data_IF_569485265393
#
_entry.id   IF_569485265393
#
_cell.length_a   1.000
_cell.length_b   1.000
_cell.length_c   1.000
_cell.angle_alpha   90.00
_cell.angle_beta   90.00
_cell.angle_gamma   90.00
#
_symmetry.space_group_name_H-M   'P 1'
#
loop_
_entity.id
_entity.type
_entity.pdbx_description
1 polymer ?
#
# COMPACT_ATOMS: atom_id res chain seq x y z
N UNK A 1 18.61 56.31 25.25
CA UNK A 1 19.30 55.86 24.38
C UNK A 1 18.80 53.94 24.77
N UNK A 2 18.74 53.22 23.76
CA UNK A 2 18.01 52.73 23.22
C UNK A 2 17.89 51.23 24.27
N UNK A 3 17.04 50.92 24.18
CA UNK A 3 16.27 49.56 24.36
C UNK A 3 17.03 48.54 23.63
N UNK A 4 17.73 47.02 24.81
CA UNK A 4 17.64 45.98 23.92
C UNK A 4 17.22 45.11 24.53
N UNK A 5 15.80 44.46 23.81
CA UNK A 5 15.78 43.12 23.33
C UNK A 5 15.45 42.05 24.08
N UNK A 6 14.62 41.60 24.37
CA UNK A 6 14.37 40.15 25.38
C UNK A 6 15.04 38.50 24.83
N UNK A 7 16.15 38.43 25.47
CA UNK A 7 16.45 36.70 25.02
C UNK A 7 15.26 36.26 24.52
N UNK A 8 15.26 35.48 23.62
CA UNK A 8 14.61 34.04 23.41
C UNK A 8 15.42 33.19 23.53
N UNK A 9 15.46 32.40 24.43
CA UNK A 9 15.85 31.17 24.99
C UNK A 9 15.47 29.59 24.05
N UNK A 10 16.04 29.98 22.82
CA UNK A 10 15.95 28.72 22.28
C UNK A 10 16.05 27.75 23.00
N UNK A 11 14.88 26.72 23.28
CA UNK A 11 15.83 25.19 23.98
C UNK A 11 16.82 24.85 23.48
N UNK A 12 17.68 24.11 24.43
CA UNK A 12 18.90 23.11 23.97
C UNK A 12 18.17 21.73 23.40
N UNK A 13 19.31 21.96 22.18
CA UNK A 13 18.39 20.57 20.63
C UNK A 13 18.01 19.31 21.63
N UNK A 14 19.39 18.76 23.00
CA UNK A 14 19.31 17.82 23.66
C UNK A 14 17.89 17.87 24.53
N UNK A 15 17.19 18.85 24.76
CA UNK A 15 15.79 18.50 25.32
C UNK A 15 14.60 17.90 24.93
N UNK A 16 14.82 18.45 23.48
CA UNK A 16 13.40 18.66 22.28
C UNK A 16 14.29 16.99 21.92
N UNK A 17 15.04 16.40 22.00
CA UNK A 17 15.33 14.99 21.44
C UNK A 17 15.11 14.04 22.47
N UNK A 18 15.62 14.21 23.27
CA UNK A 18 14.86 13.67 24.75
C UNK A 18 13.51 13.39 24.69
N UNK A 19 13.14 14.34 24.86
CA UNK A 19 11.04 14.69 25.16
C UNK A 19 10.86 14.04 23.86
N UNK A 20 10.94 14.15 22.39
CA UNK A 20 10.32 13.15 21.32
C UNK A 20 10.69 11.47 21.52
N UNK A 21 11.97 11.55 22.33
CA UNK A 21 12.62 9.72 22.52
C UNK A 21 11.65 8.96 23.56
N UNK A 22 10.79 10.18 24.80
CA UNK A 22 9.84 9.94 25.57
C UNK A 22 8.55 10.17 25.44
N UNK A 23 7.83 10.58 24.41
CA UNK A 23 6.39 11.25 23.52
C UNK A 23 6.42 9.75 22.56
N UNK A 24 7.00 9.46 21.78
CA UNK A 24 7.84 8.33 21.22
C UNK A 24 7.12 6.64 21.99
N UNK A 25 7.89 6.92 22.90
CA UNK A 25 7.51 5.76 24.47
C UNK A 25 6.09 5.67 24.53
N UNK A 26 5.24 6.95 24.62
CA UNK A 26 3.85 7.03 25.39
C UNK A 26 2.98 5.88 25.07
N UNK A 27 2.13 5.71 25.90
CA UNK A 27 0.91 4.55 25.25
C UNK A 27 0.51 5.06 23.98
N UNK A 28 -0.63 6.38 24.40
CA UNK A 28 -1.09 6.82 23.04
C UNK A 28 -0.35 7.13 21.88
N UNK A 29 1.10 7.10 21.71
CA UNK A 29 1.86 7.00 20.56
C UNK A 29 1.64 6.13 19.98
N UNK A 30 1.87 5.00 20.66
CA UNK A 30 2.00 3.59 19.83
C UNK A 30 1.12 2.98 19.76
N UNK A 31 -0.44 3.31 20.14
CA UNK A 31 -1.90 2.75 19.62
C UNK A 31 -2.23 3.99 18.44
N UNK A 32 -1.56 4.84 18.05
CA UNK A 32 -2.24 5.94 16.96
C UNK A 32 -2.45 5.00 15.83
N UNK A 33 -1.58 4.39 15.44
CA UNK A 33 -1.79 3.84 13.72
C UNK A 33 -2.77 2.63 13.84
N UNK A 34 -2.79 1.79 14.95
CA UNK A 34 -3.93 0.80 14.77
C UNK A 34 -5.58 1.36 15.01
N UNK A 35 -5.42 2.37 16.01
CA UNK A 35 -6.55 3.24 16.48
C UNK A 35 -7.45 3.72 14.90
N UNK A 36 -6.03 4.43 14.25
CA UNK A 36 -6.39 5.52 13.20
C UNK A 36 -7.14 3.83 12.09
N UNK A 37 -6.59 3.38 11.73
CA UNK A 37 -6.78 2.18 11.06
C UNK A 37 -8.42 2.04 11.53
N UNK A 38 -8.73 1.36 12.46
CA UNK A 38 -10.06 1.54 12.64
C UNK A 38 -11.16 2.12 11.89
N UNK A 39 -10.85 3.17 11.40
CA UNK A 39 -11.63 4.05 11.21
C UNK A 39 -11.52 4.20 9.68
N UNK A 40 -11.15 3.25 8.86
CA UNK A 40 -10.56 3.34 7.50
C UNK A 40 -11.95 3.02 6.89
N UNK A 41 -12.73 1.72 7.40
CA UNK A 41 -14.22 1.38 6.90
C UNK A 41 -15.18 2.26 6.81
N UNK A 42 -15.26 3.54 8.14
CA UNK A 42 -16.46 4.10 8.14
C UNK A 42 -15.66 5.13 7.13
N UNK A 43 -15.02 5.80 6.90
CA UNK A 43 -14.47 6.61 5.71
C UNK A 43 -15.10 6.17 4.45
N UNK A 44 -14.77 4.63 4.33
CA UNK A 44 -15.54 4.50 2.69
C UNK A 44 -17.02 4.31 2.23
N UNK A 45 -17.44 3.95 3.50
CA UNK A 45 -19.01 4.29 4.16
C UNK A 45 -19.92 5.76 4.09
N UNK A 46 -18.75 6.53 4.65
CA UNK A 46 -19.27 7.52 4.61
C UNK A 46 -19.06 8.26 3.05
N UNK A 47 -18.49 7.81 2.37
CA UNK A 47 -17.90 8.31 0.59
C UNK A 47 -18.69 7.80 0.07
N UNK A 48 -19.39 6.80 0.37
CA UNK A 48 -20.64 6.10 -0.42
C UNK A 48 -22.05 6.95 0.09
N UNK A 49 -22.31 7.20 1.66
CA UNK A 49 -23.71 8.18 1.87
C UNK A 49 -23.15 9.34 1.43
N UNK A 50 -21.93 9.68 1.06
CA UNK A 50 -21.87 11.13 0.41
C UNK A 50 -22.34 11.18 -1.32
N UNK A 51 -22.04 10.15 -1.59
CA UNK A 51 -21.81 9.93 -3.42
C UNK A 51 -23.39 9.87 -3.07
N UNK A 52 -24.58 9.47 -2.34
CA UNK A 52 -26.12 9.21 -2.65
C UNK A 52 -26.60 10.47 -2.20
N UNK A 53 -25.57 11.13 -1.38
CA UNK A 53 -26.03 12.74 -1.28
C UNK A 53 -26.07 13.29 -2.48
N UNK A 54 -24.99 13.37 -3.14
CA UNK A 54 -25.09 14.15 -4.24
C UNK A 54 -26.41 14.12 -5.35
N UNK A 55 -27.16 13.20 -5.45
CA UNK A 55 -28.10 13.24 -5.75
C UNK A 55 -29.56 14.28 -5.46
N UNK A 56 -29.53 14.45 -4.39
CA UNK A 56 -30.44 15.55 -3.41
C UNK A 56 -29.71 17.28 -3.29
N UNK A 57 -28.35 16.67 -3.08
CA UNK A 57 -27.43 17.99 -3.23
C UNK A 57 -26.49 17.80 -3.22
N UNK A 58 -26.28 18.32 -4.18
CA UNK A 58 -25.00 17.83 -5.03
C UNK A 58 -23.74 18.89 -4.42
N UNK A 59 -23.89 19.98 -3.94
CA UNK A 59 -22.76 20.47 -3.32
C UNK A 59 -22.05 19.75 -2.21
N UNK A 60 -23.22 20.17 -1.36
CA UNK A 60 -22.49 19.36 -0.14
C UNK A 60 -22.00 17.48 -0.13
N UNK A 61 -22.98 16.98 -1.00
CA UNK A 61 -22.21 15.74 -0.91
C UNK A 61 -20.88 15.60 -1.93
N UNK A 62 -20.48 16.40 -2.60
CA UNK A 62 -19.93 16.44 -3.18
C UNK A 62 -18.69 16.71 -2.10
N UNK A 63 -18.74 17.67 -1.37
CA UNK A 63 -17.35 18.17 -0.86
C UNK A 63 -17.56 16.64 0.26
N UNK A 64 -18.44 16.65 1.15
CA UNK A 64 -18.59 15.29 1.88
C UNK A 64 -17.75 14.07 1.58
N UNK A 65 -17.96 13.65 0.27
CA UNK A 65 -17.14 12.70 -0.54
C UNK A 65 -15.46 12.97 -0.48
N UNK A 66 -15.36 13.81 -0.94
CA UNK A 66 -13.89 14.57 -1.31
C UNK A 66 -13.23 14.17 0.64
N UNK A 67 -13.96 15.21 1.37
CA UNK A 67 -13.21 14.74 2.69
C UNK A 67 -13.46 13.20 2.94
N UNK A 68 -13.94 12.62 3.04
CA UNK A 68 -14.27 11.53 3.19
C UNK A 68 -13.10 10.29 2.69
N UNK A 69 -13.13 10.35 1.16
CA UNK A 69 -11.91 9.34 0.51
C UNK A 69 -10.33 10.17 1.10
N UNK A 70 -10.39 11.60 0.88
CA UNK A 70 -9.66 12.24 1.57
C UNK A 70 -8.80 11.41 2.78
N UNK A 71 -10.41 11.41 4.00
CA UNK A 71 -9.61 10.31 5.18
C UNK A 71 -9.37 9.01 4.96
N UNK A 72 -9.70 8.18 3.78
CA UNK A 72 -9.68 6.76 3.44
C UNK A 72 -8.21 6.89 3.13
N UNK A 73 -7.15 7.96 1.89
CA UNK A 73 -6.52 8.24 1.64
C UNK A 73 -5.07 8.70 2.90
N UNK A 74 -5.77 9.29 3.65
CA UNK A 74 -5.03 9.87 4.69
C UNK A 74 -4.74 8.92 6.09
N UNK A 75 -5.57 8.29 6.54
CA UNK A 75 -5.39 7.12 7.48
C UNK A 75 -3.78 6.34 7.56
N UNK A 76 -3.90 5.68 5.58
CA UNK A 76 -2.42 4.57 5.46
C UNK A 76 -0.92 5.85 5.39
N UNK A 77 -1.54 6.88 4.86
CA UNK A 77 -0.22 7.96 5.15
C UNK A 77 0.00 8.30 6.25
N UNK A 78 -0.77 8.58 7.53
CA UNK A 78 -0.60 8.80 8.89
C UNK A 78 0.22 8.06 9.42
N UNK A 79 -0.35 6.84 9.30
CA UNK A 79 0.47 5.28 9.76
C UNK A 79 1.56 4.94 8.86
N UNK A 80 2.07 5.62 8.07
CA UNK A 80 3.00 5.27 6.96
C UNK A 80 4.08 6.63 7.49
N UNK A 81 3.64 7.92 8.15
CA UNK A 81 4.41 8.88 8.96
C UNK A 81 4.90 7.96 10.17
N UNK A 82 3.62 7.83 11.01
CA UNK A 82 3.91 6.76 12.44
C UNK A 82 5.07 6.10 12.01
N UNK A 83 5.07 4.93 11.36
CA UNK A 83 5.83 4.19 10.81
C UNK A 83 7.15 4.55 10.51
N UNK A 84 7.70 5.64 10.11
CA UNK A 84 8.74 6.27 9.79
C UNK A 84 9.14 6.76 10.92
N UNK A 85 8.43 6.93 12.05
CA UNK A 85 9.46 7.77 13.10
C UNK A 85 9.46 6.61 13.79
N UNK A 86 8.64 5.54 14.32
CA UNK A 86 9.30 3.96 14.77
C UNK A 86 10.55 3.45 14.57
N UNK A 87 10.65 3.65 12.89
CA UNK A 87 11.25 2.74 12.23
C UNK A 87 12.96 3.21 12.95
N UNK A 88 13.58 4.34 13.61
CA UNK A 88 14.57 4.27 13.65
C UNK A 88 14.33 4.03 15.66
N UNK A 89 13.68 2.92 16.36
CA UNK A 89 13.65 2.82 17.50
C UNK A 89 14.39 1.02 17.05
N UNK A 90 15.51 0.96 18.40
CA UNK A 90 15.95 -0.28 18.81
C UNK A 90 14.51 -1.39 19.23
N UNK A 91 14.07 -0.93 20.31
CA UNK A 91 13.19 -2.00 20.37
C UNK A 91 11.66 -1.34 20.64
N UNK A 92 11.00 -2.07 19.37
CA UNK A 92 9.72 -1.90 19.02
C UNK A 92 9.04 -2.52 17.73
N UNK A 93 9.62 -3.88 18.02
CA UNK A 93 9.02 -4.60 16.76
C UNK A 93 7.32 -4.71 16.84
N UNK A 94 6.82 -4.79 17.88
CA UNK A 94 5.01 -5.05 18.12
C UNK A 94 4.74 -3.53 17.50
N UNK A 95 5.27 -2.28 17.64
CA UNK A 95 5.09 -1.00 17.07
C UNK A 95 5.15 -0.98 15.90
N UNK A 96 6.34 -1.51 15.65
CA UNK A 96 6.78 -1.45 13.61
C UNK A 96 5.64 -2.39 13.24
N UNK A 97 5.13 -3.03 13.36
CA UNK A 97 4.16 -4.26 13.05
C UNK A 97 3.13 -3.59 13.19
N UNK A 98 2.60 -3.01 13.75
CA UNK A 98 1.42 -2.35 13.74
C UNK A 98 1.13 -1.36 12.87
N UNK A 99 2.02 -0.62 12.60
CA UNK A 99 2.42 0.24 11.78
C UNK A 99 2.18 0.10 10.51
N UNK A 100 2.95 -1.35 10.30
CA UNK A 100 3.40 -1.50 9.01
C UNK A 100 2.03 -1.77 8.30
N UNK A 101 0.85 -2.57 9.05
CA UNK A 101 -0.02 -3.15 8.95
C UNK A 101 -1.30 -2.07 8.89
N UNK A 102 -0.92 -1.17 9.24
CA UNK A 102 -2.02 0.27 9.46
C UNK A 102 -1.46 1.07 8.00
N UNK A 103 -0.47 0.64 7.55
CA UNK A 103 -0.15 1.67 6.35
C UNK A 103 -0.42 0.19 5.23
N UNK A 104 -1.32 -0.73 5.66
CA UNK A 104 -1.40 -1.75 4.93
C UNK A 104 -2.60 -2.04 4.80
N UNK A 105 -3.33 -1.42 5.23
CA UNK A 105 -4.92 -1.66 5.79
C UNK A 105 -5.97 -1.68 4.50
N UNK A 106 -5.99 -0.30 3.27
CA UNK A 106 -6.53 -0.61 2.32
C UNK A 106 -6.34 -1.79 1.73
N UNK A 107 -5.17 -2.63 1.64
CA UNK A 107 -5.03 -3.74 0.94
C UNK A 107 -5.41 -5.22 2.24
N UNK A 108 -5.12 -5.06 3.13
CA UNK A 108 -6.29 -5.76 4.27
C UNK A 108 -7.49 -6.60 4.16
N UNK A 109 -7.80 -4.81 4.33
CA UNK A 109 -9.58 -4.60 4.19
C UNK A 109 -10.18 -5.29 3.17
N UNK A 110 -9.58 -4.85 1.94
CA UNK A 110 -10.35 -5.44 0.77
C UNK A 110 -9.90 -7.06 0.13
N UNK A 111 -8.75 -7.51 0.82
CA UNK A 111 -8.57 -9.33 0.89
C UNK A 111 -9.84 -9.35 1.92
N UNK A 112 -9.59 -9.19 3.22
CA UNK A 112 -10.23 -9.80 4.38
C UNK A 112 -12.03 -9.96 3.75
N UNK A 113 -12.55 -8.71 3.43
CA UNK A 113 -13.62 -8.64 2.61
C UNK A 113 -14.18 -9.79 1.48
N UNK A 114 -12.95 -9.75 0.34
CA UNK A 114 -13.80 -10.86 -0.68
C UNK A 114 -13.59 -12.33 0.04
N UNK A 115 -12.57 -12.41 1.01
CA UNK A 115 -12.59 -14.19 1.77
C UNK A 115 -13.70 -14.09 2.61
N UNK A 116 -14.39 -13.03 3.65
CA UNK A 116 -15.62 -13.19 4.30
C UNK A 116 -16.81 -13.14 3.34
N UNK A 117 -16.77 -12.23 1.82
CA UNK A 117 -18.05 -12.89 1.07
C UNK A 117 -18.10 -13.95 0.70
N UNK A 118 -16.91 -14.57 0.00
CA UNK A 118 -16.93 -16.17 -0.73
C UNK A 118 -17.30 -17.32 0.61
N UNK A 119 -16.85 -17.02 1.84
CA UNK A 119 -16.96 -17.89 3.04
C UNK A 119 -18.76 -17.98 3.46
N UNK A 120 -19.57 -17.24 2.62
CA UNK A 120 -20.84 -16.35 3.09
C UNK A 120 -20.74 -16.64 4.81
N UNK A 121 -20.04 -15.46 5.37
CA UNK A 121 -20.02 -15.81 6.82
C UNK A 121 -20.50 -14.49 7.62
N UNK A 122 -21.58 -14.95 8.54
CA UNK A 122 -22.64 -13.64 8.93
C UNK A 122 -21.83 -12.79 9.70
N UNK A 123 -20.47 -12.89 10.31
CA UNK A 123 -20.30 -11.79 11.00
C UNK A 123 -20.07 -10.57 9.66
N UNK A 124 -20.12 -9.55 10.45
CA UNK A 124 -20.57 -7.83 9.11
C UNK A 124 -18.84 -8.36 9.68
N UNK A 125 -18.67 -7.69 7.94
CA UNK A 125 -17.14 -7.17 7.86
C UNK A 125 -16.88 -6.25 9.13
N UNK A 126 -17.02 -5.55 9.16
CA UNK A 126 -16.79 -3.99 10.36
C UNK A 126 -16.59 -4.80 11.98
N UNK A 127 -17.01 -5.95 11.87
CA UNK A 127 -16.90 -6.35 13.36
C UNK A 127 -15.69 -7.06 13.24
N UNK A 128 -15.48 -7.95 12.62
CA UNK A 128 -14.36 -8.95 12.49
C UNK A 128 -12.79 -8.20 11.89
N UNK A 129 -12.75 -6.27 11.48
CA UNK A 129 -11.81 -5.22 11.34
C UNK A 129 -12.16 -4.63 12.81
N UNK A 130 -12.96 -4.36 13.64
CA UNK A 130 -12.85 -3.79 15.03
C UNK A 130 -12.13 -5.02 15.81
N UNK A 131 -12.19 -5.86 15.92
CA UNK A 131 -11.24 -7.22 16.53
C UNK A 131 -10.35 -7.01 16.26
N UNK A 132 -10.17 -7.38 15.22
CA UNK A 132 -8.57 -7.98 14.57
C UNK A 132 -8.01 -6.71 15.04
N UNK A 133 -8.28 -5.14 14.68
CA UNK A 133 -7.35 -4.03 15.47
C UNK A 133 -7.13 -3.55 17.08
N UNK A 134 -8.22 -4.55 17.62
CA UNK A 134 -8.22 -4.65 19.00
C UNK A 134 -6.84 -5.60 19.14
N UNK A 135 -6.54 -6.81 18.74
CA UNK A 135 -5.71 -7.56 18.42
C UNK A 135 -4.69 -7.06 18.55
N UNK A 136 -4.24 -5.97 17.32
CA UNK A 136 -2.82 -5.28 16.85
C UNK A 136 -2.55 -4.39 17.49
N UNK A 137 -3.60 -3.63 18.36
CA UNK A 137 -3.18 -2.68 19.02
C UNK A 137 -2.51 -2.87 20.49
N UNK A 138 -3.10 -4.15 21.17
CA UNK A 138 -2.08 -5.26 22.16
C UNK A 138 -0.79 -5.56 21.51
N UNK A 139 -0.84 -5.81 20.21
CA UNK A 139 0.96 -6.13 20.02
C UNK A 139 1.46 -5.38 19.89
N UNK A 140 0.84 -4.12 19.21
CA UNK A 140 1.94 -2.56 19.54
C UNK A 140 2.32 -1.95 20.89
N UNK A 141 1.95 -2.90 22.02
CA UNK A 141 2.32 -1.94 23.12
C UNK A 141 2.69 -3.03 24.15
N UNK A 142 2.67 -4.93 23.39
CA UNK A 142 3.44 -5.98 24.00
C UNK A 142 4.64 -5.81 24.35
N UNK A 143 5.44 -6.12 25.73
CA UNK A 143 6.91 -6.01 25.52
C UNK A 143 7.76 -7.06 24.16
N UNK A 144 8.87 -5.97 23.74
CA UNK A 144 9.39 -7.06 22.76
C UNK A 144 10.65 -7.87 23.20
N UNK A 145 11.09 -9.09 23.18
CA UNK A 145 11.88 -9.85 23.91
C UNK A 145 13.05 -9.63 22.53
N UNK A 146 14.25 -9.40 22.70
CA UNK A 146 15.24 -9.71 21.49
C UNK A 146 15.64 -11.03 21.58
N UNK A 147 15.67 -11.22 19.90
CA UNK A 147 16.08 -13.08 19.57
C UNK A 147 17.09 -12.38 18.23
N UNK A 148 18.68 -12.38 18.71
CA UNK A 148 18.88 -12.49 17.66
C UNK A 148 19.37 -13.67 16.65
N UNK A 149 19.35 -13.59 15.46
CA UNK A 149 19.92 -14.12 14.08
C UNK A 149 20.02 -14.72 12.94
N UNK A 150 21.32 -14.49 12.92
CA UNK A 150 22.38 -15.05 11.46
C UNK A 150 21.83 -14.02 10.42
N UNK A 151 22.61 -13.33 10.67
CA UNK A 151 23.52 -11.67 9.44
C UNK A 151 23.41 -12.52 7.96
N UNK A 152 24.17 -13.44 7.75
CA UNK A 152 25.26 -13.96 6.91
C UNK A 152 23.56 -14.69 5.79
N UNK A 153 22.26 -15.33 6.50
CA UNK A 153 20.91 -15.66 5.57
C UNK A 153 20.43 -14.38 4.92
N UNK A 154 20.68 -13.54 5.39
CA UNK A 154 19.62 -12.10 5.26
C UNK A 154 20.09 -11.61 3.81
N UNK A 155 21.73 -11.19 3.29
CA UNK A 155 21.70 -11.02 2.52
C UNK A 155 21.93 -11.81 1.03
N UNK A 156 22.19 -13.26 0.89
CA UNK A 156 21.40 -13.97 0.03
C UNK A 156 20.13 -13.87 -0.16
N UNK A 157 19.12 -13.88 0.64
CA UNK A 157 18.04 -14.10 0.36
C UNK A 157 17.72 -12.82 0.22
N UNK A 158 17.78 -11.85 0.13
CA UNK A 158 17.97 -10.16 -0.11
C UNK A 158 18.37 -10.29 -1.60
N UNK A 159 19.02 -10.75 -2.29
CA UNK A 159 19.88 -10.58 -3.58
C UNK A 159 18.73 -11.68 -4.43
N UNK A 160 17.79 -12.83 -4.01
CA UNK A 160 16.97 -14.00 -4.81
C UNK A 160 15.68 -13.35 -4.48
N UNK A 161 14.95 -12.55 -3.41
CA UNK A 161 14.15 -11.39 -3.41
C UNK A 161 14.00 -10.45 -4.76
N UNK A 162 15.29 -9.74 -4.79
CA UNK A 162 15.53 -8.88 -5.65
C UNK A 162 15.58 -9.31 -7.24
N UNK A 163 16.13 -10.54 -7.89
CA UNK A 163 16.13 -11.31 -8.46
C UNK A 163 14.29 -11.84 -9.31
N UNK A 164 13.94 -12.58 -8.14
CA UNK A 164 12.63 -13.00 -8.40
C UNK A 164 11.75 -11.16 -8.36
N UNK A 165 12.14 -10.41 -7.89
CA UNK A 165 11.11 -9.05 -7.89
C UNK A 165 11.04 -8.30 -9.71
N UNK A 166 12.54 -8.44 -10.01
CA UNK A 166 12.89 -7.83 -11.12
C UNK A 166 12.18 -8.70 -12.00
N UNK A 167 11.87 -10.31 -11.98
CA UNK A 167 11.72 -11.26 -12.94
C UNK A 167 10.15 -10.87 -13.09
N UNK A 168 9.84 -10.78 -12.38
CA UNK A 168 8.62 -10.29 -12.14
C UNK A 168 7.46 -9.36 -13.04
N UNK A 169 8.38 -8.13 -12.41
CA UNK A 169 8.37 -6.74 -13.47
C UNK A 169 8.41 -6.76 -14.64
N UNK A 170 9.59 -7.67 -15.15
CA UNK A 170 9.83 -8.02 -16.44
C UNK A 170 8.87 -8.80 -17.32
N UNK A 171 8.70 -9.71 -16.72
CA UNK A 171 7.74 -10.72 -17.41
C UNK A 171 6.42 -10.41 -17.27
N UNK A 172 6.07 -10.07 -16.30
CA UNK A 172 4.41 -9.33 -16.31
C UNK A 172 4.19 -7.94 -16.48
N UNK A 173 4.45 -7.66 -14.61
CA UNK A 173 4.06 -6.74 -13.61
C UNK A 173 4.29 -4.93 -14.85
N UNK A 174 5.15 -5.19 -15.05
CA UNK A 174 5.63 -3.87 -16.21
C UNK A 174 4.67 -3.74 -17.25
N UNK A 175 4.21 -4.44 -18.01
CA UNK A 175 3.41 -5.19 -19.00
C UNK A 175 1.64 -4.82 -18.53
N UNK A 176 1.75 -5.30 -17.31
CA UNK A 176 0.20 -4.89 -16.71
C UNK A 176 0.16 -3.90 -16.32
N UNK A 177 1.17 -2.81 -15.70
CA UNK A 177 0.63 -1.22 -15.80
C UNK A 177 0.96 -0.38 -16.72
N UNK A 178 1.31 -0.98 -17.59
CA UNK A 178 1.41 -0.45 -18.90
C UNK A 178 -0.14 -0.54 -19.61
N UNK A 179 -0.57 -2.10 -19.35
CA UNK A 179 -1.85 -2.14 -19.74
C UNK A 179 -2.89 -1.48 -19.04
N UNK A 180 -3.11 -1.40 -17.63
CA UNK A 180 -4.14 -0.21 -17.14
C UNK A 180 -3.46 1.15 -17.70
N UNK A 181 -3.04 1.47 -17.69
CA UNK A 181 -2.64 3.30 -18.48
C UNK A 181 -3.46 3.40 -19.20
N UNK A 182 -3.71 2.27 -20.71
CA UNK A 182 -4.00 2.53 -21.75
C UNK A 182 -5.83 2.49 -21.51
N UNK A 183 -6.10 1.85 -20.03
CA UNK A 183 -7.58 2.34 -20.08
C UNK A 183 -7.76 4.03 -20.08
N UNK A 184 -7.21 5.03 -20.19
CA UNK A 184 -6.64 6.32 -20.29
C UNK A 184 -7.42 7.26 -21.49
N UNK A 185 -7.36 5.64 -22.66
CA UNK A 185 -7.66 5.38 -24.70
C UNK A 185 -9.07 4.76 -24.83
N UNK A 186 -9.95 4.20 -23.09
CA UNK A 186 -11.08 3.41 -22.90
C UNK A 186 -10.30 1.83 -23.00
N UNK A 187 -11.99 1.58 -22.27
CA UNK A 187 -11.87 0.31 -22.07
C UNK A 187 -11.43 -0.67 -22.80
N UNK A 188 -11.92 -0.13 -24.33
CA UNK A 188 -11.61 -1.21 -25.66
C UNK A 188 -10.12 -1.18 -25.97
N UNK A 189 -9.24 -0.18 -25.69
CA UNK A 189 -7.89 0.10 -25.94
C UNK A 189 -7.15 -0.76 -24.73
N UNK A 190 -7.84 -0.88 -23.45
CA UNK A 190 -7.22 -1.90 -22.78
C UNK A 190 -7.58 -3.11 -23.07
N UNK A 191 -8.51 -3.27 -23.25
CA UNK A 191 -8.56 -4.72 -24.55
C UNK A 191 -7.87 -5.65 -24.91
N UNK A 192 -8.02 -4.21 -26.08
CA UNK A 192 -6.90 -5.02 -26.90
C UNK A 192 -5.51 -5.11 -26.68
N UNK A 193 -5.07 -4.18 -25.91
CA UNK A 193 -3.72 -4.32 -25.15
C UNK A 193 -3.54 -5.56 -24.93
N UNK A 194 -4.52 -5.54 -23.67
CA UNK A 194 -4.36 -6.57 -22.61
C UNK A 194 -4.74 -8.03 -23.46
N UNK A 195 -5.40 -8.40 -24.67
CA UNK A 195 -5.43 -9.51 -25.28
C UNK A 195 -4.14 -10.15 -26.23
N UNK A 196 -3.42 -8.92 -26.21
CA UNK A 196 -1.92 -9.09 -26.66
C UNK A 196 -1.03 -10.13 -25.52
N UNK A 197 -1.39 -9.10 -24.41
CA UNK A 197 -0.33 -9.74 -23.33
C UNK A 197 -0.74 -11.47 -22.99
N UNK A 198 -2.08 -11.74 -23.12
CA UNK A 198 -2.99 -12.55 -22.52
C UNK A 198 -2.39 -13.66 -23.59
N UNK A 199 -2.08 -13.84 -24.98
CA UNK A 199 -1.43 -14.87 -25.22
C UNK A 199 -0.26 -15.42 -24.56
N UNK A 200 0.70 -14.21 -24.07
CA UNK A 200 2.20 -14.91 -22.93
C UNK A 200 2.04 -15.42 -21.71
N UNK A 201 0.98 -13.77 -21.01
CA UNK A 201 0.86 -14.36 -19.53
C UNK A 201 -0.11 -15.64 -19.30
N UNK A 202 -1.21 -15.55 -19.69
CA UNK A 202 -2.13 -16.99 -19.54
C UNK A 202 -2.24 -18.18 -20.49
N UNK A 203 -0.54 -18.62 -21.04
CA UNK A 203 -0.33 -19.62 -21.65
C UNK A 203 -0.21 -20.89 -20.76
N UNK A 204 -0.48 -21.63 -20.82
CA UNK A 204 -0.55 -22.78 -19.94
C UNK A 204 0.56 -23.25 -19.00
N UNK A 205 2.00 -22.83 -19.20
CA UNK A 205 3.33 -23.11 -18.61
C UNK A 205 3.48 -21.66 -17.94
N UNK A 206 3.33 -20.50 -19.45
CA UNK A 206 3.58 -19.29 -17.87
C UNK A 206 3.03 -18.77 -17.04
N UNK A 207 1.65 -19.45 -17.27
CA UNK A 207 0.88 -18.51 -15.74
C UNK A 207 0.78 -19.27 -15.01
N UNK A 208 0.81 -20.73 -14.34
CA UNK A 208 1.86 -21.33 -13.45
C UNK A 208 3.12 -20.75 -12.80
N UNK A 209 3.97 -20.62 -14.16
CA UNK A 209 5.37 -20.26 -13.52
C UNK A 209 5.34 -18.64 -12.89
N UNK A 210 4.55 -17.83 -14.06
CA UNK A 210 4.30 -16.37 -13.33
C UNK A 210 3.87 -15.99 -11.58
N UNK A 211 2.79 -17.46 -11.18
CA UNK A 211 2.01 -17.50 -10.12
C UNK A 211 3.59 -17.86 -9.02
N UNK A 212 4.12 -18.92 -9.67
CA UNK A 212 5.02 -19.18 -8.40
C UNK A 212 5.96 -17.87 -8.13
N UNK A 213 6.40 -17.12 -9.53
CA UNK A 213 7.31 -16.43 -8.69
C UNK A 213 7.31 -15.13 -7.92
N UNK A 214 5.32 -14.78 -8.35
CA UNK A 214 4.69 -13.98 -7.32
C UNK A 214 4.91 -14.44 -6.07
N UNK A 215 4.38 -15.67 -5.82
CA UNK A 215 4.11 -16.13 -4.42
C UNK A 215 5.68 -16.67 -3.33
N UNK A 216 6.69 -16.65 -4.61
CA UNK A 216 8.09 -16.69 -4.33
C UNK A 216 8.39 -15.40 -3.70
N UNK A 217 8.36 -14.09 -4.52
CA UNK A 217 8.49 -13.03 -3.97
C UNK A 217 7.56 -12.11 -2.74
N UNK A 218 6.70 -12.55 -2.33
CA UNK A 218 5.50 -12.68 -1.17
C UNK A 218 6.23 -13.41 0.02
N UNK A 219 6.12 -14.35 -0.02
CA UNK A 219 7.22 -15.50 0.77
C UNK A 219 8.57 -14.63 1.10
N UNK A 220 9.46 -14.27 0.13
CA UNK A 220 10.91 -13.83 0.38
C UNK A 220 11.00 -12.84 1.01
N UNK A 221 9.96 -11.90 0.72
CA UNK A 221 9.75 -10.42 1.25
C UNK A 221 8.66 -10.15 2.95
N UNK A 222 8.07 -11.22 2.79
CA UNK A 222 7.34 -11.78 4.69
C UNK A 222 8.88 -12.07 5.26
N UNK A 223 9.86 -13.04 5.00
CA UNK A 223 10.88 -13.01 5.58
C UNK A 223 12.00 -12.15 6.12
N UNK A 224 12.13 -10.76 4.77
CA UNK A 224 12.93 -10.13 4.88
C UNK A 224 12.39 -9.11 5.62
N UNK A 225 10.94 -8.14 5.51
CA UNK A 225 10.06 -7.09 6.32
C UNK A 225 10.03 -7.95 7.83
N UNK A 226 9.78 -9.46 8.43
CA UNK A 226 9.86 -9.79 9.08
C UNK A 226 11.49 -9.51 10.40
N UNK A 227 12.63 -9.77 9.48
CA UNK A 227 13.70 -9.43 10.25
C UNK A 227 14.03 -7.88 10.41
N UNK A 228 13.73 -6.92 9.21
CA UNK A 228 13.35 -5.72 9.40
C UNK A 228 13.23 -5.37 10.26
N UNK A 229 11.46 -5.41 10.39
CA UNK A 229 11.20 -4.87 12.00
C UNK A 229 11.65 -5.16 13.13
N UNK A 230 12.18 -5.85 13.62
CA UNK A 230 13.44 -6.27 14.38
C UNK A 230 14.42 -5.04 14.01
N UNK A 231 14.86 -4.42 13.67
CA UNK A 231 16.04 -3.80 13.41
C UNK A 231 15.75 -1.85 13.22
N UNK A 232 16.33 -1.16 13.51
CA UNK A 232 16.22 -0.09 13.49
C UNK A 232 16.73 0.50 11.62
N UNK A 233 15.91 1.22 11.04
CA UNK A 233 15.52 1.70 9.49
C UNK A 233 16.06 2.96 9.52
N UNK A 234 17.16 3.10 8.54
CA UNK A 234 16.86 4.87 8.41
C UNK A 234 15.24 4.79 7.33
N UNK A 235 14.92 6.41 6.80
CA UNK A 235 13.76 6.45 6.11
C UNK A 235 13.69 5.68 4.64
N UNK A 236 15.03 5.82 3.99
CA UNK A 236 14.69 4.80 2.61
C UNK A 236 14.49 3.16 2.95
N UNK A 237 14.90 2.70 4.18
CA UNK A 237 14.75 1.34 4.46
C UNK A 237 13.38 1.43 5.08
N UNK A 238 12.38 2.37 6.11
CA UNK A 238 11.64 2.47 6.13
C UNK A 238 10.48 2.13 5.45
N UNK A 239 10.92 3.58 4.12
CA UNK A 239 10.00 3.17 2.73
C UNK A 239 9.85 2.00 1.86
N UNK A 240 10.76 0.92 1.97
CA UNK A 240 11.25 -0.13 1.35
C UNK A 240 10.12 -1.30 2.34
N UNK A 241 10.31 -1.04 3.69
CA UNK A 241 9.83 -2.19 4.76
C UNK A 241 8.38 -1.72 4.66
N UNK A 242 7.97 -0.38 4.34
CA UNK A 242 6.31 -0.05 4.37
C UNK A 242 5.54 -0.29 3.46
N UNK A 243 6.57 -0.48 1.82
CA UNK A 243 6.12 -0.63 0.68
C UNK A 243 6.04 -2.25 0.68
N UNK A 244 7.08 -2.80 1.13
CA UNK A 244 6.93 -4.50 1.33
C UNK A 244 5.70 -5.18 2.16
N UNK A 245 5.58 -4.23 3.23
CA UNK A 245 3.82 -4.72 4.04
C UNK A 245 2.62 -4.53 3.16
N UNK A 246 2.76 -3.26 2.44
CA UNK A 246 1.28 -3.03 1.90
C UNK A 246 1.72 -4.13 0.48
N UNK A 247 2.75 -4.67 -0.24
CA UNK A 247 2.69 -5.27 -1.21
C UNK A 247 2.53 -6.71 -1.09
N UNK A 248 2.70 -7.11 0.18
CA UNK A 248 2.56 -8.42 0.96
C UNK A 248 1.27 -8.96 0.78
N UNK A 249 0.20 -7.89 1.19
CA UNK A 249 -1.17 -8.21 1.41
C UNK A 249 -1.85 -7.70 0.05
N UNK A 250 -1.43 -7.12 -0.63
CA UNK A 250 -1.63 -6.32 -2.20
C UNK A 250 -1.98 -7.42 -3.18
N UNK A 251 -0.37 -8.33 -3.10
CA UNK A 251 -0.66 -9.14 -3.65
C UNK A 251 -1.13 -10.71 -4.27
N UNK A 252 -1.48 -10.92 -2.50
CA UNK A 252 -1.96 -12.51 -1.87
C UNK A 252 -3.08 -11.87 -2.45
N UNK A 253 -3.89 -10.80 -1.89
CA UNK A 253 -5.49 -10.42 -1.94
C UNK A 253 -5.79 -10.22 -3.10
N UNK A 254 -4.78 -9.58 -4.50
CA UNK A 254 -5.29 -9.44 -5.57
C UNK A 254 -5.00 -10.48 -6.72
N UNK A 255 -3.84 -11.32 -6.10
CA UNK A 255 -4.39 -12.54 -7.22
C UNK A 255 -5.22 -13.61 -6.49
N UNK A 256 -5.97 -13.54 -4.86
CA UNK A 256 -7.08 -14.27 -4.97
C UNK A 256 -7.97 -13.64 -5.27
N UNK A 257 -8.17 -12.53 -5.89
CA UNK A 257 -9.28 -11.71 -6.61
C UNK A 257 -9.37 -12.30 -8.07
N UNK A 258 -8.61 -12.44 -8.67
CA UNK A 258 -8.49 -12.70 -10.07
C UNK A 258 -8.48 -14.28 -10.34
N UNK A 259 -7.58 -15.27 -9.63
CA UNK A 259 -7.81 -16.50 -10.04
C UNK A 259 -8.89 -17.28 -9.53
N UNK A 260 -9.03 -17.15 -7.72
CA UNK A 260 -9.97 -17.50 -7.47
C UNK A 260 -11.30 -17.28 -7.60
N UNK A 261 -11.57 -15.88 -6.72
CA UNK A 261 -12.67 -15.41 -6.55
C UNK A 261 -13.69 -15.05 -8.47
N UNK A 262 -12.61 -14.51 -9.04
CA UNK A 262 -13.36 -13.66 -10.68
C UNK A 262 -13.57 -15.37 -11.36
N UNK A 263 -12.35 -15.50 -11.51
CA UNK A 263 -12.11 -17.08 -12.37
C UNK A 263 -12.86 -18.06 -12.05
N UNK A 264 -12.79 -18.82 -10.57
CA UNK A 264 -13.27 -19.83 -10.54
C UNK A 264 -14.26 -19.77 -9.56
N UNK A 265 -14.60 -18.78 -8.66
CA UNK A 265 -15.96 -18.63 -7.86
C UNK A 265 -17.34 -18.11 -8.55
N UNK A 266 -16.94 -16.53 -9.22
CA UNK A 266 -17.65 -16.21 -9.93
C UNK A 266 -18.14 -16.59 -11.61
N UNK A 267 -16.77 -17.44 -12.24
CA UNK A 267 -16.83 -17.67 -13.31
C UNK A 267 -16.93 -16.68 -14.70
N UNK A 268 -16.09 -15.43 -13.88
CA UNK A 268 -16.37 -14.41 -14.71
C UNK A 268 -14.96 -13.83 -15.35
N UNK A 269 -14.77 -13.42 -16.44
CA UNK A 269 -13.13 -13.23 -16.87
C UNK A 269 -12.80 -11.84 -16.31
N UNK A 270 -11.57 -11.38 -15.98
CA UNK A 270 -10.85 -10.71 -15.57
C UNK A 270 -10.01 -9.34 -16.67
N UNK A 271 -10.97 -8.92 -16.89
CA UNK A 271 -11.25 -7.73 -18.06
C UNK A 271 -11.19 -6.41 -17.55
N UNK A 272 -11.21 -5.66 -18.32
CA UNK A 272 -11.75 -3.87 -17.79
C UNK A 272 -12.93 -4.07 -16.71
N UNK A 273 -13.94 -4.93 -17.39
CA UNK A 273 -15.12 -4.50 -16.70
C UNK A 273 -15.29 -5.16 -15.11
N UNK A 274 -14.78 -5.97 -15.03
CA UNK A 274 -14.14 -6.42 -13.72
C UNK A 274 -13.13 -5.31 -12.79
N UNK A 275 -11.88 -5.13 -13.34
CA UNK A 275 -10.98 -3.87 -13.25
C UNK A 275 -11.46 -2.44 -12.40
N UNK A 276 -12.57 -2.12 -13.40
CA UNK A 276 -13.83 -0.48 -12.71
C UNK A 276 -14.99 -1.13 -11.91
N UNK A 277 -15.17 -2.74 -11.64
CA UNK A 277 -16.16 -2.96 -10.74
C UNK A 277 -17.75 -2.43 -12.01
N UNK A 278 -17.80 -2.54 -13.55
CA UNK A 278 -18.39 -2.32 -13.61
C UNK A 278 -20.09 -3.26 -13.74
N UNK A 279 -21.45 -2.78 -13.63
CA UNK A 279 -21.50 -1.50 -14.36
C UNK A 279 -21.89 -0.85 -13.37
N UNK A 280 -21.85 -0.44 -12.66
CA UNK A 280 -21.62 0.50 -11.43
C UNK A 280 -20.57 1.52 -11.01
N UNK A 281 -19.65 0.68 -11.37
CA UNK A 281 -18.24 1.38 -11.43
C UNK A 281 -17.75 1.30 -9.74
N UNK A 282 -16.18 2.17 -9.71
CA UNK A 282 -15.47 2.58 -8.65
C UNK A 282 -16.54 3.47 -7.79
N UNK A 283 -17.40 4.22 -7.82
CA UNK A 283 -17.63 5.35 -7.07
C UNK A 283 -18.70 5.15 -6.81
N UNK A 284 -19.76 5.02 -6.95
CA UNK A 284 -21.53 4.63 -6.93
C UNK A 284 -21.34 3.34 -6.38
N UNK A 285 -20.75 2.19 -5.83
CA UNK A 285 -20.34 1.14 -5.11
C UNK A 285 -20.14 0.88 -3.64
N UNK A 286 -20.62 0.62 -2.97
CA UNK A 286 -20.52 0.50 -1.63
C UNK A 286 -19.12 -0.07 -1.03
N UNK A 287 -19.36 -1.68 -1.92
CA UNK A 287 -18.04 -2.73 -2.33
C UNK A 287 -17.26 -2.34 -3.15
N UNK A 288 -16.93 -1.70 -4.23
CA UNK A 288 -16.37 -1.24 -5.27
C UNK A 288 -15.15 -0.14 -4.34
N UNK A 289 -15.94 0.66 -3.90
CA UNK A 289 -14.90 2.24 -3.86
C UNK A 289 -13.66 1.38 -2.39
N UNK A 290 -13.96 0.93 -1.97
CA UNK A 290 -12.69 0.05 -1.35
C UNK A 290 -11.42 -0.34 -2.41
N UNK A 291 -11.46 -0.37 -3.59
CA UNK A 291 -10.81 -0.33 -5.04
C UNK A 291 -10.35 0.59 -4.93
N UNK A 292 -10.19 2.01 -4.46
CA UNK A 292 -9.86 2.88 -5.37
C UNK A 292 -8.55 3.31 -4.39
N UNK A 293 -8.41 3.35 -3.02
CA UNK A 293 -7.14 3.33 -2.14
C UNK A 293 -6.34 2.17 -2.06
N UNK A 294 -6.89 1.14 -2.66
CA UNK A 294 -6.53 -0.59 -3.01
C UNK A 294 -5.13 0.10 -3.57
N UNK A 295 -6.13 0.17 -5.26
CA UNK A 295 -4.83 0.13 -6.09
C UNK A 295 -4.22 0.80 -6.63
N UNK A 296 -4.63 3.01 -5.87
CA UNK A 296 -3.44 3.95 -5.70
C UNK A 296 -2.17 3.63 -5.10
N UNK A 297 -2.66 2.98 -3.84
CA UNK A 297 -1.41 2.98 -2.97
C UNK A 297 -0.84 1.21 -3.45
N UNK A 298 -1.52 0.70 -3.87
CA UNK A 298 -1.06 -0.96 -4.85
C UNK A 298 0.18 -0.57 -5.61
N UNK A 299 -0.11 0.44 -6.99
CA UNK A 299 0.56 0.49 -7.96
C UNK A 299 2.13 1.78 -7.58
N UNK A 300 1.50 2.47 -6.21
CA UNK A 300 2.84 3.61 -5.73
C UNK A 300 3.76 2.99 -5.48
N UNK A 301 3.10 2.01 -4.47
CA UNK A 301 4.23 0.60 -3.86
C UNK A 301 4.57 -0.24 -4.27
N UNK A 302 4.09 -0.24 -5.30
CA UNK A 302 4.58 -1.50 -6.36
C UNK A 302 6.14 -1.16 -7.41
N UNK A 303 5.78 0.33 -7.49
CA UNK A 303 6.73 1.10 -8.08
C UNK A 303 8.01 1.73 -7.52
N UNK A 304 7.52 2.37 -6.45
CA UNK A 304 8.52 2.70 -5.15
C UNK A 304 9.01 1.78 -4.70
N UNK A 305 8.85 0.31 -4.31
CA UNK A 305 9.72 -0.41 -4.15
C UNK A 305 10.70 -1.33 -4.81
N UNK A 306 10.15 -1.18 -6.20
CA UNK A 306 11.40 -1.41 -7.00
C UNK A 306 12.64 -0.48 -7.46
N UNK A 307 12.04 0.74 -7.39
CA UNK A 307 13.15 1.86 -7.33
C UNK A 307 13.65 1.71 -6.15
N UNK A 308 12.98 1.58 -5.13
CA UNK A 308 14.01 1.90 -3.58
C UNK A 308 14.70 0.33 -3.78
N UNK A 309 14.56 -0.78 -4.04
CA UNK A 309 15.29 -2.04 -4.46
C UNK A 309 16.33 -1.94 -5.43
N UNK A 310 16.16 -0.78 -6.57
CA UNK A 310 17.41 -0.45 -7.16
C UNK A 310 18.73 0.66 -6.97
N UNK A 311 17.74 1.17 -6.00
CA UNK A 311 18.60 2.13 -4.96
C UNK A 311 19.77 1.31 -4.07
N UNK A 312 19.22 0.36 -4.00
CA UNK A 312 20.24 -0.35 -2.71
C UNK A 312 21.22 -1.23 -3.42
N UNK A 313 20.80 -2.23 -5.23
CA UNK A 313 21.61 -2.27 -6.29
C UNK A 313 23.16 -1.55 -6.21
N UNK A 314 22.25 0.32 -6.60
CA UNK A 314 23.55 0.77 -7.28
C UNK A 314 24.35 1.52 -6.04
N UNK A 315 24.00 1.55 -5.15
CA UNK A 315 24.79 1.54 -3.85
C UNK A 315 25.46 0.61 -3.56
N UNK A 316 25.59 -0.44 -3.75
CA UNK A 316 26.10 -1.68 -3.56
C UNK A 316 27.11 -2.01 -4.66
N UNK A 317 26.77 -0.82 -5.76
CA UNK A 317 27.83 -0.97 -6.94
C UNK A 317 28.46 -0.25 -7.55
N UNK A 318 28.78 0.72 -6.24
CA UNK A 318 29.55 1.63 -5.76
C UNK A 318 28.82 3.40 -6.64
N UNK A 319 27.38 3.62 -6.77
CA UNK A 319 27.09 4.41 -7.38
C UNK A 319 26.72 5.78 -6.03
N UNK A 320 27.43 6.87 -6.31
CA UNK A 320 27.18 7.93 -5.32
C UNK A 320 25.56 7.94 -4.83
N UNK A 321 25.85 7.76 -3.36
CA UNK A 321 24.75 7.95 -2.61
C UNK A 321 23.43 8.63 -3.00
N UNK A 322 24.18 9.85 -2.90
CA UNK A 322 23.43 11.40 -3.13
C UNK A 322 22.31 11.49 -4.75
N UNK A 323 23.01 10.54 -5.78
CA UNK A 323 22.08 10.38 -6.68
C UNK A 323 21.15 9.37 -7.23
N UNK A 324 21.44 7.79 -6.11
CA UNK A 324 20.84 6.64 -5.78
C UNK A 324 19.48 7.42 -4.73
N UNK A 325 19.25 8.30 -3.90
CA UNK A 325 18.84 8.91 -3.13
C UNK A 325 17.37 9.75 -3.88
N UNK A 326 18.41 10.45 -4.67
CA UNK A 326 17.52 11.72 -5.76
C UNK A 326 16.71 10.69 -6.73
N UNK A 327 17.29 9.49 -8.01
CA UNK A 327 16.60 8.93 -8.52
C UNK A 327 15.35 8.26 -7.98
N UNK A 328 15.53 7.87 -6.53
CA UNK A 328 14.52 6.94 -5.37
C UNK A 328 13.73 8.23 -5.00
N UNK A 329 13.53 9.57 -5.30
CA UNK A 329 12.70 10.36 -4.76
C UNK A 329 11.94 10.59 -5.97
N UNK A 330 12.37 11.06 -7.22
CA UNK A 330 11.67 11.03 -8.45
C UNK A 330 11.39 9.87 -9.04
N UNK A 331 11.88 8.83 -8.97
CA UNK A 331 10.93 7.65 -9.10
C UNK A 331 9.57 7.47 -8.03
N UNK A 332 9.84 7.31 -7.15
CA UNK A 332 8.49 7.82 -6.24
C UNK A 332 7.34 8.40 -6.98
N UNK A 333 8.04 9.98 -7.14
CA UNK A 333 6.88 11.07 -7.70
C UNK A 333 6.27 10.89 -9.27
N UNK A 334 7.14 9.81 -9.80
CA UNK A 334 6.40 9.39 -10.87
C UNK A 334 5.56 7.82 -10.47
N UNK A 335 6.06 7.20 -9.99
CA UNK A 335 4.97 6.24 -9.50
C UNK A 335 3.65 6.66 -9.24
N UNK A 336 3.59 8.05 -7.99
CA UNK A 336 2.50 8.52 -7.78
C UNK A 336 1.69 9.15 -9.06
N UNK A 337 2.32 9.74 -10.12
CA UNK A 337 1.05 10.25 -11.16
C UNK A 337 1.23 8.58 -12.24
N UNK A 338 2.05 7.80 -12.61
CA UNK A 338 0.97 6.55 -12.92
C UNK A 338 -0.09 6.27 -12.08
N UNK A 339 0.14 5.79 -10.29
CA UNK A 339 -1.02 5.55 -9.93
C UNK A 339 -2.33 6.50 -10.34
N UNK A 340 -2.33 7.47 -10.00
CA UNK A 340 -3.05 8.98 -10.27
C UNK A 340 -3.49 8.96 -11.72
N UNK A 341 -2.96 8.52 -12.68
CA UNK A 341 -3.24 8.03 -13.92
C UNK A 341 -4.66 6.94 -14.24
N UNK A 342 -3.27 6.11 -13.77
CA UNK A 342 -4.33 5.03 -13.42
C UNK A 342 -5.68 4.80 -13.37
N UNK A 343 -6.14 5.45 -12.14
CA UNK A 343 -7.37 5.66 -11.34
C UNK A 343 -8.17 6.43 -11.96
N UNK A 344 -7.86 7.51 -12.40
CA UNK A 344 -8.49 8.76 -13.24
C UNK A 344 -8.89 7.72 -14.82
N UNK A 345 -8.00 6.87 -14.69
CA UNK A 345 -8.94 5.76 -16.35
C UNK A 345 -10.02 5.21 -15.69
N UNK A 346 -9.29 4.66 -14.64
CA UNK A 346 -10.63 3.43 -14.50
C UNK A 346 -12.07 4.27 -13.96
N UNK A 347 -11.99 5.64 -13.13
CA UNK A 347 -13.18 6.41 -13.18
C UNK A 347 -13.62 7.31 -13.81
N UNK A 348 -13.26 6.65 -15.40
CA UNK A 348 -14.17 7.10 -16.93
C UNK A 348 -13.15 8.46 -17.51
N UNK A 349 -12.22 8.53 -16.96
CA UNK A 349 -11.24 10.02 -17.27
C UNK A 349 -10.80 9.50 -18.91
N UNK A 350 -10.60 10.21 -19.88
CA UNK A 350 -10.09 9.95 -20.97
C UNK A 350 -9.39 11.33 -21.41
N UNK A 351 -8.35 10.62 -22.03
CA UNK A 351 -7.64 11.87 -22.59
C UNK A 351 -7.57 12.00 -24.11
N UNK A 352 -7.74 10.40 -24.88
CA UNK A 352 -8.52 10.72 -26.46
C UNK A 352 -10.44 10.96 -26.22
N UNK A 353 -10.64 12.06 -26.45
CA UNK A 353 -12.39 12.31 -26.93
C UNK A 353 -12.35 11.31 -28.02
N UNK A 354 -13.38 10.76 -28.04
CA UNK A 354 -13.94 10.72 -29.44
C UNK A 354 -14.72 11.66 -30.30
N UNK A 355 -13.70 11.45 -31.33
CA UNK A 355 -13.92 12.67 -32.62
C UNK A 355 -15.21 11.80 -33.46
#
# INVERSE_FOLDING_TARGET
>A
MAETRSGEFSEPPWRSAHDRAQRMKSFSYRIAPPVLALLYPFALEAFHASVELTKSDPASGTLLAVASIGIAFAIPLIAFVSFMRFAAINDGSGVKIAAALAVASPAIFTFVGVVLYMLHYPVQEKAAWVAAWGVIALVAVAPSHERDRGVLLATKLRSVHGALAASAFLAFLGFHIFNHLTGLAGGDAHKAVMNIGRHWYRAAIVEPVLVLILLSVAATGAVLLWRRLRNPMDGFLALQAASGAYLLFFLIGHMNSVFIYARRWLGIDTEWSFATGAPTGLVDDEWNIRLAPHYVLGVFFLLTHLVGGLRIVMIEHGAARRNCDRMAIVGAGFAALIAAAILMGMCGVRIFSNA
#
